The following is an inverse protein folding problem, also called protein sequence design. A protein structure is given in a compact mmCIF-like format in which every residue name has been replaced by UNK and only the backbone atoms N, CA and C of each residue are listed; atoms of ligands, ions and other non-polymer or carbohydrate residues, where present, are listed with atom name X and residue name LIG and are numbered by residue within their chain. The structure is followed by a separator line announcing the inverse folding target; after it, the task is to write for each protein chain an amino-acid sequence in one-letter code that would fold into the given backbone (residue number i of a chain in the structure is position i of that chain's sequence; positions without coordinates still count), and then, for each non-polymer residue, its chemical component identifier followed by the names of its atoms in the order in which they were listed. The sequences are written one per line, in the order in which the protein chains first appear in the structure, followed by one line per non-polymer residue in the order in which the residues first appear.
data_IF_013893115307
#
_entry.id   IF_013893115307
#
_cell.length_a   1.000
_cell.length_b   1.000
_cell.length_c   1.000
_cell.angle_alpha   90.00
_cell.angle_beta   90.00
_cell.angle_gamma   90.00
#
_symmetry.space_group_name_H-M   'P 1'
#
loop_
_entity.id
_entity.type
_entity.pdbx_description
1 polymer ?
#
# COMPACT_ATOMS: atom_id res chain seq x y z
N UNK A 1 -23.48 11.07 19.34
CA UNK A 1 -21.81 10.88 18.84
C UNK A 1 -22.19 11.23 17.02
N UNK A 2 -21.48 12.08 16.47
CA UNK A 2 -22.27 12.07 15.28
C UNK A 2 -22.12 10.84 14.31
N UNK A 3 -22.81 10.13 13.66
CA UNK A 3 -23.06 8.81 13.17
C UNK A 3 -22.05 9.32 11.76
N UNK A 4 -21.58 10.05 11.27
CA UNK A 4 -20.72 10.49 9.78
C UNK A 4 -19.49 10.56 10.34
N UNK A 5 -18.96 11.05 11.78
CA UNK A 5 -17.61 10.69 12.03
C UNK A 5 -17.12 9.28 12.81
N UNK A 6 -18.35 8.37 12.94
CA UNK A 6 -17.90 7.05 13.34
C UNK A 6 -18.01 6.39 12.01
N UNK A 7 -18.85 6.74 10.95
CA UNK A 7 -18.54 6.01 9.59
C UNK A 7 -17.07 6.19 9.05
N UNK A 8 -16.92 7.91 9.21
CA UNK A 8 -15.70 8.29 8.59
C UNK A 8 -14.04 6.93 9.23
N UNK A 9 -14.23 7.14 10.58
CA UNK A 9 -13.70 6.18 11.25
C UNK A 9 -13.51 5.38 10.99
N UNK A 10 -14.22 4.15 10.77
CA UNK A 10 -14.56 2.92 10.39
C UNK A 10 -14.16 2.59 8.93
N UNK A 11 -14.30 3.66 8.07
CA UNK A 11 -13.83 3.41 6.86
C UNK A 11 -12.20 3.85 6.85
N UNK A 12 -11.58 4.70 7.69
CA UNK A 12 -10.32 4.84 7.96
C UNK A 12 -9.50 3.56 8.42
N UNK A 13 -10.18 3.48 9.30
CA UNK A 13 -9.69 1.83 10.01
C UNK A 13 -9.55 0.68 9.06
N UNK A 14 -10.46 0.34 8.25
CA UNK A 14 -10.46 -0.51 6.82
C UNK A 14 -9.30 -0.18 6.04
N UNK A 15 -9.14 1.07 5.40
CA UNK A 15 -7.90 1.83 4.44
C UNK A 15 -7.02 1.28 5.27
N UNK A 16 -6.84 1.60 6.58
CA UNK A 16 -4.88 1.22 6.90
C UNK A 16 -4.82 -0.32 7.09
N UNK A 17 -5.64 -0.81 7.58
CA UNK A 17 -5.90 -2.44 7.74
C UNK A 17 -5.27 -2.45 5.68
N UNK A 18 -5.83 -1.84 5.05
CA UNK A 18 -5.54 -2.90 3.48
C UNK A 18 -3.77 -2.24 3.44
N UNK A 19 -3.38 -1.02 3.88
CA UNK A 19 -2.50 -0.55 3.80
C UNK A 19 -1.29 -1.62 4.33
N UNK A 20 -1.50 -1.93 5.61
CA UNK A 20 -0.64 -2.67 6.56
C UNK A 20 -0.70 -4.05 5.68
N UNK A 21 -2.37 -4.77 5.20
CA UNK A 21 -1.89 -5.76 4.24
C UNK A 21 -1.24 -5.64 2.88
N UNK A 22 -1.06 -4.51 2.48
CA UNK A 22 -0.25 -4.53 0.94
C UNK A 22 1.26 -4.87 1.81
N UNK A 23 1.54 -3.97 2.81
CA UNK A 23 2.81 -4.41 3.62
C UNK A 23 3.54 -5.88 3.37
N UNK A 24 2.71 -6.21 3.90
CA UNK A 24 2.77 -7.77 4.34
C UNK A 24 2.34 -8.43 3.11
N UNK A 25 1.76 -8.53 2.30
CA UNK A 25 1.73 -9.12 0.89
C UNK A 25 3.27 -8.85 0.22
N UNK A 26 3.83 -7.93 0.19
CA UNK A 26 4.48 -7.19 -0.54
C UNK A 26 6.15 -8.39 0.31
N UNK A 27 6.14 -8.23 1.64
CA UNK A 27 7.20 -8.90 2.28
C UNK A 27 6.67 -10.47 2.06
N UNK A 28 5.47 -11.21 1.79
CA UNK A 28 4.98 -12.60 1.12
C UNK A 28 5.77 -12.78 0.19
N UNK A 29 5.63 -11.79 -1.08
CA UNK A 29 6.15 -12.04 -2.39
C UNK A 29 7.70 -12.18 -2.01
N UNK A 30 8.36 -11.19 -1.63
CA UNK A 30 10.08 -11.03 -1.64
C UNK A 30 10.13 -12.70 -0.48
N UNK A 31 9.46 -13.07 0.29
CA UNK A 31 9.83 -14.30 0.56
C UNK A 31 10.05 -15.34 0.00
N UNK A 32 8.14 -15.18 -0.86
CA UNK A 32 7.63 -16.42 -1.42
C UNK A 32 9.03 -16.42 -2.59
N UNK A 33 9.17 -15.51 -3.47
CA UNK A 33 10.06 -15.66 -4.32
C UNK A 33 11.95 -16.24 -4.07
N UNK A 34 11.93 -15.73 -3.41
CA UNK A 34 13.70 -16.38 -3.17
C UNK A 34 13.50 -17.83 -2.49
N UNK A 35 12.51 -18.39 -1.99
CA UNK A 35 12.37 -19.94 -2.07
C UNK A 35 12.37 -20.17 -3.12
N UNK A 36 11.75 -20.54 -3.62
CA UNK A 36 11.27 -20.95 -5.32
C UNK A 36 12.25 -20.35 -6.69
N UNK A 37 12.73 -18.74 -6.96
CA UNK A 37 13.22 -18.47 -7.63
C UNK A 37 15.15 -17.78 -7.26
N UNK A 38 15.23 -17.97 -6.21
CA UNK A 38 16.69 -17.78 -5.87
C UNK A 38 17.05 -16.84 -6.67
N UNK A 39 18.83 -17.22 -7.04
CA UNK A 39 19.54 -16.85 -8.14
C UNK A 39 19.18 -16.46 -9.54
N UNK A 40 18.06 -17.38 -9.83
CA UNK A 40 17.66 -17.10 -11.15
C UNK A 40 17.05 -15.69 -11.37
N UNK A 41 16.41 -15.18 -10.68
CA UNK A 41 16.38 -13.56 -11.08
C UNK A 41 17.28 -12.61 -11.07
N UNK A 42 17.20 -11.76 -11.77
CA UNK A 42 18.19 -10.62 -11.69
C UNK A 42 18.19 -9.68 -10.99
N UNK A 43 19.17 -8.80 -10.91
CA UNK A 43 19.13 -7.62 -9.82
C UNK A 43 17.54 -6.59 -9.90
N UNK A 44 17.02 -6.48 -11.04
CA UNK A 44 15.45 -5.93 -11.18
C UNK A 44 14.64 -6.55 -10.80
N UNK A 45 14.15 -8.11 -10.55
CA UNK A 45 12.99 -8.28 -9.45
C UNK A 45 13.30 -8.22 -8.40
N UNK A 46 14.62 -8.32 -7.46
CA UNK A 46 14.73 -8.03 -6.33
C UNK A 46 13.79 -6.38 -5.92
N UNK A 47 15.21 -5.59 -6.77
CA UNK A 47 14.89 -4.36 -6.56
C UNK A 47 13.51 -3.71 -6.41
N UNK A 48 12.69 -4.17 -7.61
CA UNK A 48 11.00 -3.75 -7.68
C UNK A 48 10.43 -4.22 -6.15
N UNK A 49 10.65 -6.07 -5.98
CA UNK A 49 9.93 -6.80 -4.77
C UNK A 49 10.67 -6.01 -3.59
N UNK A 50 11.85 -5.15 -3.03
CA UNK A 50 11.90 -4.45 -2.45
C UNK A 50 11.04 -3.17 -2.22
N UNK A 51 10.92 -2.72 -3.31
CA UNK A 51 9.83 -1.05 -3.75
C UNK A 51 8.65 -1.49 -3.35
N UNK A 52 8.24 -2.50 -3.89
CA UNK A 52 7.11 -3.10 -3.34
C UNK A 52 6.35 -2.93 -2.36
N UNK A 53 7.33 -2.82 -0.97
CA UNK A 53 7.26 -3.07 0.12
C UNK A 53 6.81 -1.76 0.44
N UNK A 54 7.98 -0.57 0.93
CA UNK A 54 7.99 1.18 0.39
C UNK A 54 6.74 1.20 -0.24
N UNK A 55 6.29 0.98 -1.18
CA UNK A 55 4.93 1.68 -2.01
C UNK A 55 3.84 1.98 -0.97
N UNK A 56 3.63 1.14 -0.29
CA UNK A 56 2.45 1.37 0.66
C UNK A 56 2.68 2.61 1.44
N UNK A 57 3.89 2.13 2.20
CA UNK A 57 4.05 2.74 3.32
C UNK A 57 4.39 4.53 2.86
N UNK A 58 4.84 4.68 1.73
CA UNK A 58 4.95 5.77 1.01
C UNK A 58 3.80 6.71 0.76
N UNK A 59 3.11 6.02 -0.21
CA UNK A 59 1.66 6.25 -0.11
C UNK A 59 0.97 7.15 1.13
N UNK A 60 0.69 5.74 1.75
CA UNK A 60 0.13 6.33 3.16
C UNK A 60 0.87 7.58 4.01
N UNK A 61 2.06 8.04 4.23
CA UNK A 61 3.04 8.83 4.52
C UNK A 61 2.32 10.34 3.35
N UNK A 62 2.26 9.66 2.46
CA UNK A 62 1.97 10.98 1.85
C UNK A 62 0.51 11.43 1.56
N UNK A 63 -0.43 10.64 1.70
CA UNK A 63 -1.33 10.64 2.09
C UNK A 63 -2.08 11.43 2.96
N UNK A 64 -1.30 10.95 4.36
CA UNK A 64 -1.28 11.45 5.42
C UNK A 64 -0.98 13.19 5.88
N UNK A 65 0.04 13.18 4.74
CA UNK A 65 0.95 14.69 4.67
C UNK A 65 -0.44 15.94 4.25
N UNK A 66 -0.71 15.40 3.28
CA UNK A 66 -1.76 16.11 2.32
C UNK A 66 -3.01 16.52 3.12
N UNK A 67 -3.61 15.20 3.70
CA UNK A 67 -4.49 14.97 4.73
C UNK A 67 -4.55 16.06 5.60
N UNK A 68 -3.46 16.83 6.24
CA UNK A 68 -3.43 17.42 7.07
C UNK A 68 -4.56 19.01 7.39
N UNK A 69 -5.06 19.66 7.99
CA UNK A 69 -6.34 20.52 8.10
C UNK A 69 -7.52 20.18 7.37
N UNK A 70 -7.67 18.87 6.56
CA UNK A 70 -9.02 18.54 5.56
C UNK A 70 -9.85 17.84 6.99
N UNK A 71 -10.99 17.67 6.49
CA UNK A 71 -12.53 17.36 7.31
C UNK A 71 -12.27 15.99 6.94
N UNK A 72 -12.57 15.04 8.07
CA UNK A 72 -12.75 13.84 7.94
C UNK A 72 -13.07 13.12 6.96
N UNK A 73 -13.87 12.75 6.31
CA UNK A 73 -14.21 12.25 5.18
C UNK A 73 -13.38 12.75 3.86
N UNK A 74 -12.58 13.98 4.22
CA UNK A 74 -11.65 14.16 2.63
C UNK A 74 -10.41 13.78 3.00
N UNK A 75 -9.83 12.98 4.40
CA UNK A 75 -8.95 12.32 4.50
C UNK A 75 -9.05 11.17 4.38
N UNK A 76 -10.28 10.68 4.63
CA UNK A 76 -11.01 8.61 4.35
C UNK A 76 -10.78 9.11 2.39
N UNK A 77 -10.66 10.20 1.82
CA UNK A 77 -10.84 10.07 0.64
C UNK A 77 -9.19 9.83 0.06
N UNK A 78 -8.50 10.60 0.48
CA UNK A 78 -7.10 11.04 0.52
C UNK A 78 -6.46 9.47 0.55
N UNK A 79 -6.77 8.74 2.08
CA UNK A 79 -6.30 7.54 2.11
C UNK A 79 -6.30 6.57 1.22
N UNK A 80 -7.90 6.33 0.74
CA UNK A 80 -8.11 5.36 -0.32
C UNK A 80 -7.40 5.79 -1.80
N UNK A 81 -7.24 6.71 -2.19
CA UNK A 81 -6.26 7.53 -3.25
C UNK A 81 -5.03 6.78 -3.46
N UNK A 82 -4.60 7.25 -1.96
CA UNK A 82 -2.83 6.65 -1.82
C UNK A 82 -3.33 5.54 -1.81
N UNK A 83 -4.12 4.51 -1.68
CA UNK A 83 -4.14 3.39 -1.32
C UNK A 83 -4.05 2.24 -3.24
N UNK A 84 -5.29 3.10 -3.60
CA UNK A 84 -5.44 3.10 -4.88
C UNK A 84 -4.26 3.09 -5.85
N UNK A 85 -3.46 4.06 -5.76
CA UNK A 85 -1.94 4.39 -6.27
C UNK A 85 -1.01 3.25 -5.80
N UNK A 86 -0.85 2.46 -4.72
CA UNK A 86 -0.01 2.15 -4.37
C UNK A 86 -0.39 0.32 -4.63
N UNK A 87 -1.54 -0.02 -4.76
CA UNK A 87 -2.35 -0.78 -5.67
C UNK A 87 -1.84 -1.22 -7.02
N UNK A 88 -1.90 0.02 -7.78
CA UNK A 88 -1.86 0.33 -8.91
C UNK A 88 -0.28 0.12 -9.58
N UNK A 89 0.44 0.64 -9.07
CA UNK A 89 2.19 0.55 -8.52
C UNK A 89 2.77 -1.04 -8.56
N UNK A 90 1.67 -1.57 -7.55
CA UNK A 90 1.63 -3.12 -7.38
C UNK A 90 1.65 -4.19 -8.92
N UNK A 91 0.72 -3.90 -8.76
CA UNK A 91 0.16 -4.48 -10.02
C UNK A 91 1.17 -4.57 -11.55
N UNK A 92 1.66 -3.13 -11.67
CA UNK A 92 2.79 -2.85 -12.59
C UNK A 92 4.03 -3.39 -12.22
N UNK A 93 4.52 -3.97 -10.70
CA UNK A 93 5.61 -4.27 -10.72
C UNK A 93 5.26 -6.08 -10.42
N UNK A 94 4.50 -6.74 -10.52
CA UNK A 94 3.93 -7.93 -10.78
C UNK A 94 4.27 -8.05 -11.90
N UNK A 95 3.18 -7.62 -13.08
CA UNK A 95 3.38 -6.96 -14.23
C UNK A 95 4.59 -7.09 -14.51
N UNK A 96 5.85 -6.95 -13.96
CA UNK A 96 7.30 -6.66 -15.03
C UNK A 96 8.23 -8.00 -14.74
N UNK A 97 7.67 -8.49 -13.46
CA UNK A 97 8.60 -9.97 -12.84
C UNK A 97 7.88 -10.85 -13.53
N UNK A 98 6.41 -10.99 -13.65
CA UNK A 98 6.22 -12.32 -14.78
C UNK A 98 6.48 -12.18 -15.82
#
# INVERSE_FOLDING_TARGET
MNAKLVSAWVAAVVILALYAYAVVAGIGNLMGMSTFLGEALGPLPWTLLGLAIFVPIGALIVSLIVARGRPAWVRVLLLATGLCVAAAVQLEIMHLIS
#
